data_IF_069631437231
#
_entry.id   IF_069631437231
#
_cell.length_a   1.000
_cell.length_b   1.000
_cell.length_c   1.000
_cell.angle_alpha   90.00
_cell.angle_beta   90.00
_cell.angle_gamma   90.00
#
_symmetry.space_group_name_H-M   'P 1'
#
loop_
_entity.id
_entity.type
_entity.pdbx_description
1 polymer ?
#
# COMPACT_ATOMS: atom_id res chain seq x y z
N UNK A 1 -3.63 8.37 17.46
CA UNK A 1 -4.26 8.36 17.93
C UNK A 1 -3.74 8.41 19.60
N UNK A 2 -3.77 10.32 20.27
CA UNK A 2 -2.88 10.12 21.26
C UNK A 2 -3.70 9.04 22.32
N UNK A 3 -2.76 8.28 22.83
CA UNK A 3 -2.97 7.75 24.36
C UNK A 3 -3.41 6.29 24.10
N UNK A 4 -4.19 5.99 22.44
CA UNK A 4 -4.46 4.93 22.16
C UNK A 4 -2.87 3.82 22.06
N UNK A 5 -3.35 2.62 22.48
CA UNK A 5 -2.33 1.72 22.06
C UNK A 5 -2.69 1.11 20.84
N UNK A 6 -1.57 0.61 19.74
CA UNK A 6 -1.81 0.37 18.49
C UNK A 6 -2.53 -1.02 18.49
N UNK A 7 -2.45 -1.89 19.70
CA UNK A 7 -3.23 -3.56 19.95
C UNK A 7 -4.28 -2.95 20.39
N UNK A 8 -4.56 -2.05 20.81
CA UNK A 8 -6.15 -1.70 21.58
C UNK A 8 -6.75 -1.51 20.22
N UNK A 9 -6.23 -0.57 19.71
CA UNK A 9 -7.00 0.36 17.99
C UNK A 9 -6.98 -0.58 17.26
N UNK A 10 -5.86 -1.76 16.98
CA UNK A 10 -6.34 -2.70 15.56
C UNK A 10 -7.29 -3.50 16.05
N UNK A 11 -7.35 -4.27 17.76
CA UNK A 11 -8.76 -4.86 18.44
C UNK A 11 -9.99 -4.68 17.59
N UNK A 12 -10.17 -3.26 18.42
CA UNK A 12 -11.45 -2.72 18.25
C UNK A 12 -11.91 -2.81 16.38
N UNK A 13 -10.69 -2.15 15.31
CA UNK A 13 -10.85 -2.03 14.03
C UNK A 13 -11.44 -3.56 13.45
N UNK A 14 -10.82 -4.88 13.83
CA UNK A 14 -10.82 -5.84 13.52
C UNK A 14 -12.59 -6.08 13.69
N UNK A 15 -12.76 -5.99 15.26
CA UNK A 15 -14.16 -6.42 15.84
C UNK A 15 -15.31 -5.48 14.64
N UNK A 16 -15.14 -4.37 14.58
CA UNK A 16 -16.14 -3.67 13.92
C UNK A 16 -16.00 -3.99 12.24
N UNK A 17 -15.26 -4.73 11.41
CA UNK A 17 -15.20 -4.81 10.18
C UNK A 17 -15.96 -6.48 10.57
N UNK A 18 -15.77 -7.18 11.24
CA UNK A 18 -16.19 -8.87 11.72
C UNK A 18 -17.81 -8.29 11.87
N UNK A 19 -18.14 -7.23 13.37
CA UNK A 19 -19.73 -6.57 13.24
C UNK A 19 -20.14 -6.45 11.94
N UNK A 20 -19.56 -6.14 11.23
CA UNK A 20 -20.18 -5.28 10.01
C UNK A 20 -20.32 -6.42 9.01
N UNK A 21 -19.92 -7.56 8.89
CA UNK A 21 -19.15 -8.92 8.40
C UNK A 21 -20.55 -10.01 8.63
N UNK A 22 -21.31 -9.87 9.83
CA UNK A 22 -21.80 -10.61 10.77
C UNK A 22 -21.43 -11.91 11.16
N UNK A 23 -19.94 -11.45 11.71
CA UNK A 23 -18.55 -12.44 12.08
C UNK A 23 -19.17 -11.89 13.69
N UNK A 24 -18.97 -13.21 14.20
CA UNK A 24 -18.88 -12.75 16.13
C UNK A 24 -17.01 -12.11 16.11
N UNK A 25 -17.24 -11.43 17.55
CA UNK A 25 -15.68 -10.52 17.89
C UNK A 25 -14.72 -11.76 17.58
N UNK A 26 -13.15 -11.22 16.74
CA UNK A 26 -12.52 -12.45 17.74
C UNK A 26 -12.04 -12.47 19.45
N UNK A 27 -11.93 -13.81 19.68
CA UNK A 27 -11.12 -12.99 21.11
C UNK A 27 -9.86 -12.50 21.81
N UNK A 28 -9.17 -12.70 22.70
CA UNK A 28 -8.23 -12.08 23.06
C UNK A 28 -7.08 -13.31 22.55
N UNK A 29 -6.65 -14.59 22.55
CA UNK A 29 -5.90 -15.32 22.14
C UNK A 29 -6.02 -15.52 20.55
N UNK A 30 -7.06 -15.74 19.95
CA UNK A 30 -7.15 -15.87 18.75
C UNK A 30 -6.73 -13.91 18.04
N UNK A 31 -6.84 -13.10 18.46
CA UNK A 31 -6.30 -11.72 18.04
C UNK A 31 -5.24 -11.52 18.77
N UNK A 32 -4.14 -12.37 19.67
CA UNK A 32 -3.00 -12.11 19.40
C UNK A 32 -2.04 -13.33 18.46
N UNK A 33 -2.25 -14.20 17.92
CA UNK A 33 -2.12 -14.76 17.09
C UNK A 33 -2.04 -14.24 16.17
N UNK A 34 -3.09 -14.16 15.82
CA UNK A 34 -3.23 -13.23 14.40
C UNK A 34 -2.03 -12.28 13.99
N UNK A 35 -1.64 -11.01 15.20
CA UNK A 35 -1.04 -9.87 15.77
C UNK A 35 0.26 -10.42 15.50
N UNK A 36 0.86 -11.76 15.95
CA UNK A 36 1.84 -11.75 15.87
C UNK A 36 2.66 -12.25 14.35
N UNK A 37 1.62 -13.33 13.67
CA UNK A 37 1.47 -13.78 12.62
C UNK A 37 2.19 -12.74 11.64
N UNK A 38 1.30 -11.82 11.84
CA UNK A 38 1.16 -10.24 10.67
C UNK A 38 2.74 -9.32 11.18
N UNK A 39 2.68 -9.35 12.35
CA UNK A 39 4.25 -8.72 12.85
C UNK A 39 5.54 -9.05 12.37
N UNK A 40 5.51 -11.00 11.98
CA UNK A 40 6.42 -11.44 11.36
C UNK A 40 6.79 -10.96 9.79
N UNK A 41 5.45 -10.89 9.18
CA UNK A 41 5.52 -10.49 7.87
C UNK A 41 5.82 -9.30 7.75
N UNK A 42 5.77 -8.41 8.08
CA UNK A 42 6.35 -7.08 8.31
C UNK A 42 7.38 -6.30 8.67
N UNK A 43 8.30 -7.40 10.08
CA UNK A 43 9.36 -7.30 10.52
C UNK A 43 8.70 -6.23 11.53
N UNK A 44 8.13 -6.15 11.90
CA UNK A 44 7.55 -4.93 13.50
C UNK A 44 7.57 -5.62 14.87
N UNK A 45 8.78 -4.56 15.28
CA UNK A 45 8.67 -5.19 16.50
C UNK A 45 7.96 -4.95 18.13
N UNK A 46 7.91 -6.16 18.92
CA UNK A 46 6.19 -6.09 19.63
C UNK A 46 6.63 -4.77 20.20
N UNK A 47 7.21 -4.10 20.92
CA UNK A 47 7.37 -2.55 21.65
C UNK A 47 6.44 -1.53 20.99
N UNK A 48 6.19 -1.72 19.64
CA UNK A 48 5.17 -1.10 18.95
C UNK A 48 3.78 -1.31 19.23
N UNK A 49 3.31 -2.26 19.03
CA UNK A 49 1.82 -2.76 19.75
C UNK A 49 1.96 -1.61 20.98
N UNK A 50 2.29 -1.94 22.15
CA UNK A 50 2.20 -1.19 22.95
C UNK A 50 2.04 0.45 23.68
N UNK A 51 2.59 0.66 21.61
CA UNK A 51 2.64 2.09 22.00
C UNK A 51 1.55 3.19 20.66
N UNK A 52 0.88 4.20 21.26
CA UNK A 52 0.08 5.11 21.00
C UNK A 52 0.15 5.08 19.42
N UNK A 53 -0.94 4.86 18.79
CA UNK A 53 -0.85 4.80 17.29
C UNK A 53 -0.33 6.10 16.68
N UNK A 54 0.81 6.18 15.87
CA UNK A 54 1.23 7.43 15.20
C UNK A 54 2.20 8.15 16.15
N UNK A 55 1.71 7.78 17.49
CA UNK A 55 2.56 8.57 18.74
C UNK A 55 4.34 8.56 18.36
N UNK A 56 4.72 9.97 18.57
CA UNK A 56 6.50 9.64 18.44
C UNK A 56 7.03 8.30 17.61
N UNK A 57 6.44 7.67 16.30
CA UNK A 57 6.93 6.80 15.30
C UNK A 57 7.75 7.59 14.23
N UNK A 58 8.99 7.24 13.95
CA UNK A 58 9.91 7.54 12.90
C UNK A 58 8.71 7.50 11.21
N UNK A 59 9.14 8.03 10.26
CA UNK A 59 8.56 8.48 9.23
C UNK A 59 8.27 6.77 8.80
N UNK A 60 9.20 5.90 8.74
CA UNK A 60 9.90 4.44 8.67
C UNK A 60 8.81 3.57 9.44
N UNK A 61 8.63 4.03 10.80
CA UNK A 61 7.80 3.44 11.89
C UNK A 61 6.40 3.62 11.40
N UNK A 62 5.85 4.69 10.69
CA UNK A 62 4.55 4.89 10.54
C UNK A 62 4.00 3.99 9.22
N UNK A 63 4.98 4.38 8.46
CA UNK A 63 4.73 3.51 6.98
C UNK A 63 4.23 2.21 7.57
N UNK A 64 5.69 1.51 8.04
CA UNK A 64 5.32 -0.13 8.58
C UNK A 64 4.24 -0.27 9.56
N UNK A 65 3.50 0.38 10.22
CA UNK A 65 2.05 0.58 11.26
C UNK A 65 1.56 0.50 10.11
N UNK A 66 1.62 1.10 8.90
CA UNK A 66 0.33 1.44 7.92
C UNK A 66 0.01 -0.01 7.68
N UNK A 67 1.04 -0.47 6.96
CA UNK A 67 1.07 -1.71 6.01
C UNK A 67 1.12 -2.69 7.16
N UNK A 68 1.24 -2.91 8.45
CA UNK A 68 0.42 -3.87 9.24
C UNK A 68 -0.63 -4.02 9.80
N UNK A 69 -1.46 -2.66 9.94
CA UNK A 69 -2.71 -2.23 9.92
C UNK A 69 -3.20 -2.82 8.84
N UNK A 70 -2.90 -3.18 7.79
CA UNK A 70 -3.34 -3.71 6.13
C UNK A 70 -3.66 -5.06 6.42
N UNK A 71 -2.51 -6.00 7.41
CA UNK A 71 -2.36 -7.20 6.93
C UNK A 71 -3.20 -7.77 7.95
N UNK A 72 -3.69 -6.72 9.21
CA UNK A 72 -4.63 -6.96 10.45
C UNK A 72 -5.95 -7.69 10.16
N UNK A 73 -6.16 -6.10 9.45
CA UNK A 73 -7.70 -5.75 8.49
C UNK A 73 -7.57 -6.53 7.37
N UNK A 74 -7.02 -6.77 6.61
CA UNK A 74 -7.38 -7.74 5.64
C UNK A 74 -8.14 -7.28 4.75
N UNK A 75 -8.03 -5.66 4.42
CA UNK A 75 -9.42 -5.49 3.44
C UNK A 75 -9.67 -6.26 2.16
N UNK A 76 -10.26 -6.23 1.93
CA UNK A 76 -10.92 -6.19 0.50
C UNK A 76 -10.85 -5.39 -0.96
N UNK A 77 -10.35 -4.51 -0.59
CA UNK A 77 -9.62 -2.65 -1.40
C UNK A 77 -8.84 -1.98 -0.39
N UNK A 78 -7.59 -2.12 -1.21
CA UNK A 78 -6.75 -1.26 -0.12
C UNK A 78 -5.76 -0.28 -1.10
N UNK A 79 -5.79 1.44 -0.89
CA UNK A 79 -5.31 2.38 -1.26
C UNK A 79 -3.91 2.15 -0.61
N UNK A 80 -2.88 2.49 -1.16
CA UNK A 80 -1.65 2.46 -0.92
C UNK A 80 -0.90 3.75 -1.66
N UNK A 81 -0.89 5.12 -0.91
CA UNK A 81 -0.86 6.39 -1.78
C UNK A 81 0.31 7.01 -0.62
N UNK A 82 1.76 6.54 -1.83
CA UNK A 82 2.90 6.82 -1.79
C UNK A 82 3.67 6.03 -0.31
N UNK A 83 3.33 5.12 -0.30
CA UNK A 83 4.12 4.51 1.13
C UNK A 83 5.42 3.70 0.91
N UNK A 84 5.82 3.96 0.26
CA UNK A 84 7.46 4.34 -0.48
C UNK A 84 8.21 4.98 -0.17
N UNK A 85 7.41 6.46 -0.18
CA UNK A 85 8.22 7.55 -0.10
C UNK A 85 8.96 7.65 1.57
N UNK A 86 10.14 8.26 1.23
CA UNK A 86 11.30 8.12 2.79
C UNK A 86 11.61 6.73 3.23
N UNK A 87 11.19 5.28 2.68
CA UNK A 87 11.76 4.50 2.90
C UNK A 87 13.41 4.03 2.41
N UNK A 88 13.87 3.39 3.28
CA UNK A 88 15.00 2.44 2.60
C UNK A 88 14.86 1.25 1.81
N UNK A 89 15.89 0.79 0.86
CA UNK A 89 15.66 -0.28 0.00
C UNK A 89 14.89 -1.82 1.05
N UNK A 90 15.24 -1.56 2.33
CA UNK A 90 14.86 -3.16 2.97
C UNK A 90 13.85 -2.68 3.50
N UNK A 91 12.76 -1.74 4.09
CA UNK A 91 11.90 -0.64 4.22
C UNK A 91 10.57 -1.41 3.06
N UNK A 92 11.27 -0.80 2.01
CA UNK A 92 10.48 -0.88 0.78
C UNK A 92 9.98 -2.62 0.35
N UNK A 93 10.97 -3.32 0.37
CA UNK A 93 11.04 -4.87 0.76
C UNK A 93 9.70 -5.45 1.29
N UNK A 94 9.96 -4.85 2.84
CA UNK A 94 8.68 -5.71 3.72
C UNK A 94 7.85 -5.34 2.97
N UNK A 95 7.18 -3.86 2.87
CA UNK A 95 5.89 -3.12 2.20
C UNK A 95 5.91 -4.45 1.16
N UNK A 96 6.65 -4.51 -0.09
CA UNK A 96 6.36 -5.31 -1.24
C UNK A 96 5.90 -6.76 -1.23
N UNK A 97 6.75 -7.80 -0.11
CA UNK A 97 6.84 -8.74 0.61
C UNK A 97 5.20 -8.86 0.91
N UNK A 98 4.61 -7.92 2.14
CA UNK A 98 3.01 -8.05 2.63
C UNK A 98 2.14 -7.48 1.89
N UNK A 99 2.40 -6.71 0.32
CA UNK A 99 1.25 -6.86 -0.14
C UNK A 99 1.58 -8.07 -1.23
N UNK A 100 2.55 -8.38 -1.22
CA UNK A 100 2.51 -9.81 -2.12
C UNK A 100 1.65 -10.99 -1.85
N UNK A 101 1.99 -11.43 -0.29
CA UNK A 101 1.99 -12.00 0.61
C UNK A 101 0.13 -12.14 0.81
N UNK A 102 -0.57 -10.85 0.56
CA UNK A 102 -1.72 -10.32 1.04
C UNK A 102 -2.62 -10.44 -0.57
N UNK A 103 -1.61 -10.63 -1.45
CA UNK A 103 -2.77 -10.55 -3.07
C UNK A 103 -3.24 -11.99 -3.33
N UNK A 104 -4.91 -11.67 -3.70
CA UNK A 104 -5.83 -12.88 -3.77
C UNK A 104 -6.50 -12.67 -5.20
N UNK A 105 -7.35 -13.24 -5.25
CA UNK A 105 -8.12 -12.92 -6.88
C UNK A 105 -9.64 -12.01 -5.67
N UNK A 106 -9.54 -12.48 -4.94
CA UNK A 106 -10.85 -11.56 -4.24
C UNK A 106 -10.43 -10.06 -3.51
N UNK A 107 -8.95 -10.21 -3.43
CA UNK A 107 -8.51 -8.49 -3.18
C UNK A 107 -7.67 -7.38 -4.35
N UNK A 108 -8.15 -6.24 -4.47
CA UNK A 108 -7.75 -5.70 -5.00
C UNK A 108 -6.98 -4.42 -4.34
N UNK A 109 -5.83 -4.01 -5.15
CA UNK A 109 -4.78 -2.84 -4.69
C UNK A 109 -4.74 -2.14 -5.93
N UNK A 110 -5.10 -0.45 -4.99
CA UNK A 110 -4.57 0.67 -6.00
C UNK A 110 -3.08 1.11 -5.28
N UNK A 111 -1.86 1.00 -6.19
CA UNK A 111 -0.82 1.81 -5.60
C UNK A 111 -0.61 3.01 -6.54
N UNK A 112 -0.27 3.53 -5.70
CA UNK A 112 0.01 5.29 -6.35
C UNK A 112 1.82 5.91 -5.84
N UNK A 113 2.28 5.67 -6.82
CA UNK A 113 3.79 5.91 -6.71
C UNK A 113 4.44 6.33 -7.79
N UNK A 114 5.28 7.31 -7.66
CA UNK A 114 6.18 7.89 -8.04
C UNK A 114 7.57 7.49 -8.51
N UNK A 115 8.23 6.25 -7.68
CA UNK A 115 9.40 5.67 -7.76
C UNK A 115 8.63 4.28 -8.12
N UNK A 116 9.69 4.17 -9.55
CA UNK A 116 9.18 2.98 -10.51
C UNK A 116 10.03 1.62 -9.67
N UNK A 117 11.10 1.85 -8.59
CA UNK A 117 11.36 1.04 -7.84
C UNK A 117 10.45 -0.02 -6.95
N UNK A 118 9.05 0.26 -6.29
CA UNK A 118 8.47 -0.34 -5.71
C UNK A 118 7.94 -1.23 -6.84
N UNK A 119 7.60 -0.83 -8.13
CA UNK A 119 6.91 -1.95 -9.30
C UNK A 119 7.95 -3.10 -9.91
N UNK A 120 9.24 -3.01 -9.51
CA UNK A 120 10.41 -3.88 -9.78
C UNK A 120 9.72 -5.22 -8.57
N UNK A 121 8.74 -4.69 -7.31
CA UNK A 121 8.83 -5.60 -6.47
C UNK A 121 7.54 -5.88 -6.11
N UNK A 122 6.41 -5.32 -6.46
CA UNK A 122 5.19 -5.60 -6.42
C UNK A 122 4.50 -5.23 -8.00
N UNK A 123 5.11 -6.28 -8.86
CA UNK A 123 4.05 -6.65 -10.38
C UNK A 123 3.12 -6.05 -10.35
N UNK A 124 2.59 -5.22 -11.15
CA UNK A 124 1.36 -4.31 -11.42
C UNK A 124 0.39 -5.67 -12.48
N UNK A 125 -0.70 -5.32 -11.81
CA UNK A 125 -1.01 -6.11 -13.32
C UNK A 125 -1.66 -5.18 -14.54
N UNK A 126 -2.20 -4.19 -13.84
CA UNK A 126 -2.29 -2.54 -14.54
C UNK A 126 -1.60 -1.02 -14.74
N UNK A 127 -1.11 -0.42 -15.19
CA UNK A 127 -0.43 0.72 -14.92
C UNK A 127 -1.57 1.41 -15.64
N UNK A 128 -2.02 2.72 -14.91
CA UNK A 128 -2.42 3.99 -15.32
C UNK A 128 -1.68 5.44 -15.05
N UNK A 129 -1.37 5.78 -16.35
CA UNK A 129 -0.45 7.47 -16.04
C UNK A 129 -1.88 8.56 -15.85
N UNK A 130 -1.48 8.58 -14.90
CA UNK A 130 -1.92 10.13 -13.99
C UNK A 130 -1.21 11.46 -14.69
N UNK A 131 -2.04 12.10 -15.69
CA UNK A 131 -1.33 14.00 -15.88
C UNK A 131 -2.56 14.42 -16.38
N UNK A 132 -2.01 16.03 -15.76
CA UNK A 132 -3.42 17.27 -15.55
C UNK A 132 -4.48 16.80 -15.38
N UNK A 133 -4.71 15.36 -13.94
CA UNK A 133 -6.16 15.30 -13.14
C UNK A 133 -7.12 14.29 -14.54
N UNK A 134 -6.18 13.58 -15.56
CA UNK A 134 -6.66 12.69 -15.80
C UNK A 134 -5.85 11.33 -16.49
N UNK A 135 -6.48 10.10 -16.26
CA UNK A 135 -5.76 9.25 -17.14
C UNK A 135 -5.36 9.29 -18.48
N UNK A 136 -3.87 9.41 -18.99
CA UNK A 136 -3.86 9.77 -19.94
C UNK A 136 -3.00 8.83 -20.73
N UNK A 137 -3.07 7.47 -20.29
CA UNK A 137 -2.60 6.00 -20.84
C UNK A 137 -2.73 4.83 -19.86
N UNK A 138 -3.22 3.88 -20.05
CA UNK A 138 -3.33 2.56 -19.33
C UNK A 138 -2.52 1.54 -20.42
N UNK A 139 -1.65 0.33 -19.35
CA UNK A 139 -0.88 -0.77 -20.01
C UNK A 139 -0.68 -1.70 -18.82
N UNK A 140 0.35 -2.12 -19.32
CA UNK A 140 1.15 -3.11 -18.88
C UNK A 140 2.28 -2.14 -17.69
N UNK A 141 3.22 -3.41 -17.35
CA UNK A 141 4.49 -2.79 -16.60
C UNK A 141 5.18 -2.16 -17.44
N UNK A 142 5.42 -2.66 -18.57
CA UNK A 142 5.89 -1.71 -20.07
C UNK A 142 5.78 -0.37 -19.72
N UNK A 143 4.80 0.37 -19.52
CA UNK A 143 4.15 1.66 -19.40
C UNK A 143 4.97 2.01 -18.77
N UNK A 144 4.72 1.26 -17.24
CA UNK A 144 6.17 2.18 -16.52
C UNK A 144 7.38 2.55 -16.51
N UNK A 145 8.40 1.40 -17.50
CA UNK A 145 9.86 1.24 -18.04
C UNK A 145 9.79 2.82 -19.03
N UNK A 146 8.83 2.98 -20.17
CA UNK A 146 8.65 3.93 -21.11
C UNK A 146 8.64 4.90 -20.22
N UNK A 147 7.74 5.16 -19.04
CA UNK A 147 7.44 6.80 -18.42
C UNK A 147 8.95 6.98 -17.53
N UNK A 148 9.72 5.96 -16.91
CA UNK A 148 11.03 6.22 -16.60
C UNK A 148 11.86 6.70 -17.89
N UNK A 149 12.23 6.62 -19.30
CA UNK A 149 12.69 6.51 -19.63
C UNK A 149 13.13 7.78 -20.34
N UNK A 150 11.30 8.27 -20.50
CA UNK A 150 10.65 9.08 -21.50
C UNK A 150 10.28 10.28 -20.26
N UNK A 151 10.47 10.18 -19.37
CA UNK A 151 9.67 10.77 -18.51
C UNK A 151 8.42 11.39 -18.86
N UNK A 152 7.64 12.29 -18.67
CA UNK A 152 6.01 12.86 -19.04
C UNK A 152 6.03 13.84 -20.53
N UNK A 153 7.22 13.80 -20.63
CA UNK A 153 7.84 14.53 -21.58
C UNK A 153 6.95 14.16 -22.75
N UNK A 154 6.33 13.35 -23.34
CA UNK A 154 5.23 12.24 -24.07
C UNK A 154 3.81 12.94 -23.78
N UNK A 155 3.70 13.21 -22.62
CA UNK A 155 2.14 13.64 -22.70
C UNK A 155 2.20 15.55 -22.59
N UNK A 156 3.00 16.17 -22.28
CA UNK A 156 2.90 17.42 -22.81
C UNK A 156 2.60 18.08 -24.20
N UNK A 157 3.15 17.16 -25.02
CA UNK A 157 2.49 17.40 -26.63
C UNK A 157 1.20 17.64 -26.62
N UNK A 158 0.43 18.65 -26.98
CA UNK A 158 -0.88 19.27 -27.36
C UNK A 158 -1.48 17.81 -28.04
N UNK A 159 -2.73 17.52 -27.36
CA UNK A 159 -3.32 16.66 -28.80
C UNK A 159 -3.67 16.99 -30.27
N UNK A 160 -3.06 18.22 -30.93
CA UNK A 160 -3.15 18.91 -32.01
C UNK A 160 -2.10 18.66 -32.90
N UNK A 161 -0.88 18.12 -32.55
CA UNK A 161 0.08 17.99 -33.37
C UNK A 161 0.37 16.35 -34.01
N UNK A 162 -0.10 15.61 -33.64
CA UNK A 162 0.20 14.58 -34.40
C UNK A 162 -0.85 14.34 -35.27
N UNK A 163 -1.57 15.04 -35.89
CA UNK A 163 -2.36 14.56 -37.28
C UNK A 163 -1.33 15.59 -38.34
N UNK A 164 -0.55 16.66 -38.16
CA UNK A 164 -0.49 17.47 -39.50
C UNK A 164 1.14 16.93 -39.64
N UNK A 165 1.98 15.95 -39.29
CA UNK A 165 2.55 15.12 -39.89
C UNK A 165 2.78 13.73 -40.83
N UNK A 166 1.13 13.53 -41.18
CA UNK A 166 0.66 12.40 -41.79
C UNK A 166 0.06 12.59 -42.86
N UNK A 167 -0.20 14.23 -43.21
CA UNK A 167 -0.62 14.48 -44.71
C UNK A 167 0.34 15.08 -46.06
#
# INVERSE_FOLDING_TARGET
>A
IPGVANLYFLRAAVNAVRKYRGESSVDAMDFWELVHERMELVKMAESMLKRAVNEGFSGGEKKRNEVFQMAVLQPRFAVLDETDSGLDIDALKVVADCVNALRSPERGFLVITHYQRLLDYIVPDQVHVLFNGKIARSGGKELALELEEQGYALYNEEPGRARRAAA
#
